data_IF_514177869663
#
_entry.id   IF_514177869663
#
_cell.length_a   1.000
_cell.length_b   1.000
_cell.length_c   1.000
_cell.angle_alpha   90.00
_cell.angle_beta   90.00
_cell.angle_gamma   90.00
#
_symmetry.space_group_name_H-M   'P 1'
#
loop_
_entity.id
_entity.type
_entity.pdbx_description
1 polymer ?
#
# COMPACT_ATOMS: atom_id res chain seq x y z
N UNK A 1 -6.72 -24.67 37.44
CA UNK A 1 -6.41 -23.05 37.57
C UNK A 1 -5.33 -23.01 36.58
N UNK A 2 -4.97 -24.14 36.17
CA UNK A 2 -3.38 -24.30 35.19
C UNK A 2 -3.44 -23.66 33.85
N UNK A 3 -5.08 -24.31 33.34
CA UNK A 3 -4.82 -24.30 31.75
C UNK A 3 -5.33 -22.33 31.66
N UNK A 4 -5.92 -21.69 32.63
CA UNK A 4 -6.20 -19.78 32.51
C UNK A 4 -4.80 -19.61 32.32
N UNK A 5 -3.62 -19.75 33.08
CA UNK A 5 -2.36 -19.40 33.18
C UNK A 5 -1.80 -19.29 31.65
N UNK A 6 -1.92 -20.72 31.07
CA UNK A 6 -1.84 -20.91 29.31
C UNK A 6 -2.20 -19.87 28.36
N UNK A 7 -3.57 -19.94 28.80
CA UNK A 7 -3.96 -18.61 27.82
C UNK A 7 -3.54 -17.17 27.91
N UNK A 8 -3.50 -17.10 29.22
CA UNK A 8 -2.73 -15.79 29.55
C UNK A 8 -1.13 -15.37 29.21
N UNK A 9 -0.77 -16.17 29.12
CA UNK A 9 1.04 -17.01 28.67
C UNK A 9 0.33 -16.42 26.96
N UNK A 10 -0.35 -17.38 26.56
CA UNK A 10 -0.33 -17.27 25.23
C UNK A 10 -1.16 -15.81 24.41
N UNK A 11 -1.84 -15.13 25.19
CA UNK A 11 -1.96 -13.94 24.52
C UNK A 11 -1.30 -12.94 25.02
N UNK A 12 -0.06 -12.84 25.87
CA UNK A 12 0.76 -12.03 25.83
C UNK A 12 1.91 -12.54 25.02
N UNK A 13 1.94 -13.58 24.33
CA UNK A 13 3.12 -13.49 23.40
C UNK A 13 2.23 -13.10 22.19
N UNK A 14 1.18 -12.73 21.45
CA UNK A 14 0.56 -12.30 20.75
C UNK A 14 0.40 -10.70 20.42
N UNK A 15 0.71 -9.72 21.09
CA UNK A 15 1.30 -8.38 21.76
C UNK A 15 2.55 -8.29 21.34
N UNK A 16 3.42 -9.06 21.58
CA UNK A 16 4.80 -8.80 21.20
C UNK A 16 5.31 -9.18 19.80
N UNK A 17 4.60 -9.05 19.12
CA UNK A 17 4.76 -8.94 17.61
C UNK A 17 4.68 -7.95 16.84
N UNK A 18 5.50 -6.69 16.32
CA UNK A 18 4.95 -5.83 15.39
C UNK A 18 5.23 -4.76 15.83
N UNK A 19 6.03 -4.19 16.44
CA UNK A 19 6.54 -2.98 17.26
C UNK A 19 8.09 -2.98 17.54
N UNK A 20 8.91 -2.00 16.76
CA UNK A 20 10.47 -2.14 16.39
C UNK A 20 11.06 -3.79 15.91
N UNK A 21 10.74 -3.63 14.41
CA UNK A 21 12.17 -3.32 13.42
C UNK A 21 11.99 -3.83 12.06
N UNK A 22 11.57 -2.77 11.11
CA UNK A 22 12.32 -2.77 9.75
C UNK A 22 13.46 -1.75 9.09
N UNK A 23 13.60 -1.08 10.51
CA UNK A 23 14.23 -0.06 9.80
C UNK A 23 14.99 -0.85 9.61
N UNK A 24 15.26 -1.08 8.42
CA UNK A 24 16.30 -2.02 7.09
C UNK A 24 15.33 -2.53 5.89
N UNK A 25 14.37 -2.07 5.20
CA UNK A 25 14.04 -2.37 4.46
C UNK A 25 15.03 -1.33 3.58
N UNK A 26 16.28 -1.34 2.94
CA UNK A 26 16.43 -1.13 1.91
C UNK A 26 15.50 -0.91 0.90
N UNK A 27 15.47 0.71 0.44
CA UNK A 27 15.07 0.75 -1.04
C UNK A 27 15.35 0.65 -2.21
N UNK A 28 15.21 -1.31 -1.79
CA UNK A 28 16.19 -1.65 -3.36
C UNK A 28 14.38 -1.82 -4.58
N UNK A 29 14.08 -0.34 -5.26
CA UNK A 29 13.92 -1.02 -6.13
C UNK A 29 12.10 -1.19 -6.18
N UNK A 30 11.64 -0.09 -6.29
CA UNK A 30 10.37 0.09 -7.36
C UNK A 30 10.56 0.54 -8.39
N UNK A 31 12.19 0.49 -8.70
CA UNK A 31 12.85 0.71 -10.16
C UNK A 31 12.29 -0.72 -11.20
N UNK A 32 11.20 -1.20 -11.09
CA UNK A 32 11.33 -2.50 -11.42
C UNK A 32 10.11 -2.44 -12.33
N UNK A 33 9.21 -1.74 -12.54
CA UNK A 33 8.00 -2.47 -12.93
C UNK A 33 6.82 -0.90 -13.26
N UNK A 34 7.77 0.49 -13.99
CA UNK A 34 6.73 0.74 -14.95
C UNK A 34 7.45 1.20 -15.95
N UNK A 35 7.74 -0.25 -16.44
CA UNK A 35 8.35 -0.44 -17.98
C UNK A 35 7.08 -0.23 -18.72
N UNK A 36 7.08 1.12 -19.58
CA UNK A 36 6.95 1.25 -20.29
C UNK A 36 6.11 2.83 -21.06
N UNK A 37 6.57 3.94 -19.44
CA UNK A 37 7.39 5.24 -19.96
C UNK A 37 9.00 5.10 -20.54
N UNK A 38 9.04 4.77 -21.60
CA UNK A 38 10.44 4.94 -22.05
C UNK A 38 11.22 6.54 -21.44
N UNK A 39 11.83 6.83 -20.90
CA UNK A 39 12.53 7.85 -20.39
C UNK A 39 13.68 8.16 -21.35
N UNK A 40 13.07 8.95 -21.67
CA UNK A 40 13.90 10.02 -22.74
C UNK A 40 14.85 11.04 -22.21
N UNK A 41 14.52 11.02 -21.17
CA UNK A 41 15.54 11.39 -19.82
C UNK A 41 16.84 10.51 -19.23
N UNK A 42 16.92 9.10 -19.44
CA UNK A 42 17.97 8.60 -19.72
C UNK A 42 18.93 8.78 -21.09
N UNK A 43 18.80 9.46 -22.08
CA UNK A 43 19.56 10.11 -23.13
C UNK A 43 19.99 11.60 -22.66
N UNK A 44 19.43 11.99 -21.26
CA UNK A 44 19.78 13.42 -21.07
C UNK A 44 20.92 13.57 -19.64
N UNK A 45 20.91 12.31 -19.26
CA UNK A 45 22.35 11.73 -18.00
C UNK A 45 24.07 12.01 -18.44
N UNK A 46 24.10 12.81 -19.80
CA UNK A 46 25.20 13.62 -19.61
C UNK A 46 25.10 15.27 -19.15
N UNK A 47 25.92 15.39 -17.84
CA UNK A 47 25.95 16.58 -17.27
C UNK A 47 25.41 17.63 -18.00
N UNK A 48 24.04 18.60 -17.46
CA UNK A 48 24.14 19.84 -17.44
C UNK A 48 24.42 21.00 -18.86
N UNK A 49 23.90 19.79 -19.93
CA UNK A 49 24.09 20.82 -21.18
C UNK A 49 22.53 20.17 -21.76
N UNK A 50 21.75 21.27 -22.22
CA UNK A 50 20.78 21.25 -23.00
C UNK A 50 21.54 21.00 -24.32
N UNK A 51 21.25 20.41 -25.23
CA UNK A 51 22.16 19.70 -26.43
C UNK A 51 21.33 20.29 -27.17
N UNK A 52 21.32 21.91 -27.54
CA UNK A 52 21.05 22.45 -28.26
C UNK A 52 21.95 21.77 -29.27
N UNK A 53 21.56 21.27 -30.29
CA UNK A 53 22.47 20.50 -31.29
C UNK A 53 23.14 21.47 -32.15
N UNK A 54 24.06 22.18 -31.34
CA UNK A 54 24.88 23.27 -32.10
C UNK A 54 25.60 22.91 -33.33
N UNK A 55 24.93 22.72 -34.45
CA UNK A 55 25.72 22.67 -35.51
C UNK A 55 26.28 23.25 -36.18
N UNK A 56 27.95 23.72 -35.74
CA UNK A 56 29.03 24.21 -36.66
C UNK A 56 29.18 24.44 -38.14
N UNK A 57 27.65 25.18 -38.48
CA UNK A 57 27.66 24.92 -39.99
C UNK A 57 29.06 25.32 -40.75
N UNK A 58 30.17 26.74 -40.47
CA UNK A 58 31.03 26.89 -40.72
C UNK A 58 31.99 25.21 -41.05
N UNK A 59 32.16 24.67 -39.71
CA UNK A 59 33.14 23.88 -39.65
C UNK A 59 32.78 22.51 -40.61
N UNK A 60 31.45 22.35 -40.29
CA UNK A 60 30.48 21.47 -41.42
C UNK A 60 30.63 21.63 -43.23
N UNK A 61 30.89 23.01 -43.63
CA UNK A 61 31.02 23.28 -45.11
C UNK A 61 32.76 23.19 -45.82
N UNK A 62 33.17 23.77 -44.23
CA UNK A 62 34.68 23.32 -44.27
C UNK A 62 35.39 21.79 -44.66
N UNK A 63 34.47 20.85 -43.77
CA UNK A 63 34.86 19.70 -43.77
C UNK A 63 34.49 18.97 -45.12
N UNK A 64 33.35 19.70 -46.05
CA UNK A 64 32.51 19.16 -47.32
C UNK A 64 33.92 19.44 -47.99
N UNK A 65 34.42 20.69 -48.05
CA UNK A 65 35.47 21.30 -49.09
C UNK A 65 36.62 20.15 -49.02
N UNK A 66 36.72 20.22 -47.80
CA UNK A 66 38.05 19.39 -47.78
C UNK A 66 37.81 17.96 -48.49
N UNK A 67 36.61 17.51 -48.97
CA UNK A 67 36.58 16.27 -49.44
C UNK A 67 35.93 16.75 -50.93
N UNK A 68 36.47 17.45 -51.69
CA UNK A 68 36.44 18.53 -52.99
C UNK A 68 34.75 18.41 -53.57
N UNK A 69 34.11 18.53 -52.45
CA UNK A 69 32.62 19.26 -53.25
C UNK A 69 32.78 20.96 -53.26
N UNK A 70 31.82 21.15 -53.60
CA UNK A 70 31.87 22.91 -54.42
C UNK A 70 31.29 23.55 -53.34
N UNK A 71 31.80 24.65 -52.91
CA UNK A 71 31.81 25.42 -51.90
C UNK A 71 30.06 25.53 -51.57
N UNK A 72 29.17 25.89 -52.95
CA UNK A 72 27.76 26.03 -53.20
C UNK A 72 27.02 24.89 -52.93
N UNK A 73 27.45 23.85 -53.26
CA UNK A 73 27.16 22.78 -53.09
C UNK A 73 26.90 22.11 -51.61
N UNK A 74 28.30 22.22 -51.09
CA UNK A 74 28.40 22.21 -49.30
C UNK A 74 27.42 22.86 -48.62
N UNK A 75 27.42 23.80 -48.76
CA UNK A 75 26.04 25.08 -48.32
C UNK A 75 24.96 24.65 -48.51
N UNK A 76 24.57 24.06 -49.61
CA UNK A 76 23.22 23.78 -49.81
C UNK A 76 23.05 22.12 -49.45
N UNK A 77 23.69 21.53 -48.88
CA UNK A 77 23.89 19.85 -48.31
C UNK A 77 24.08 20.62 -46.69
N UNK A 78 24.36 21.19 -46.16
CA UNK A 78 24.69 22.01 -44.99
C UNK A 78 23.29 22.59 -44.38
N UNK A 79 22.59 23.22 -45.43
CA UNK A 79 21.14 23.67 -45.36
C UNK A 79 20.23 22.86 -45.57
N UNK A 80 20.25 21.56 -45.98
CA UNK A 80 18.98 20.68 -46.00
C UNK A 80 19.06 19.83 -44.76
N UNK A 81 20.44 19.68 -44.47
CA UNK A 81 20.49 19.38 -43.12
C UNK A 81 20.02 19.91 -42.04
N UNK A 82 20.71 21.44 -41.86
CA UNK A 82 19.63 22.18 -41.17
C UNK A 82 18.39 22.36 -41.03
N UNK A 83 17.50 22.15 -42.16
CA UNK A 83 15.95 21.90 -42.62
C UNK A 83 15.44 20.59 -41.32
N UNK A 84 16.31 19.69 -41.87
CA UNK A 84 15.94 17.89 -41.07
C UNK A 84 16.00 18.03 -39.59
N UNK A 85 17.00 18.81 -38.66
CA UNK A 85 17.02 18.75 -37.80
C UNK A 85 16.25 19.48 -37.38
N UNK A 86 15.98 20.99 -37.87
CA UNK A 86 14.40 21.60 -37.11
C UNK A 86 13.43 20.98 -36.99
N UNK A 87 12.40 20.77 -38.02
CA UNK A 87 11.63 19.76 -37.87
C UNK A 87 11.73 18.70 -37.37
N UNK A 88 12.88 17.64 -36.82
CA UNK A 88 13.11 16.70 -36.25
C UNK A 88 12.82 17.53 -35.02
N UNK A 89 13.12 18.15 -34.61
CA UNK A 89 13.26 18.86 -32.73
C UNK A 89 12.11 19.60 -32.33
N UNK A 90 11.09 19.64 -33.57
CA UNK A 90 9.99 20.14 -33.30
C UNK A 90 8.96 19.26 -32.90
N UNK A 91 9.07 18.09 -34.00
CA UNK A 91 8.39 17.05 -33.82
C UNK A 91 8.69 16.27 -32.24
N UNK A 92 10.18 16.27 -31.59
CA UNK A 92 10.63 15.81 -30.44
C UNK A 92 9.94 16.83 -29.41
N UNK A 93 9.90 18.13 -29.77
CA UNK A 93 9.66 18.79 -28.50
C UNK A 93 8.31 18.94 -28.07
N UNK A 94 7.21 18.05 -28.99
CA UNK A 94 5.98 18.05 -28.70
C UNK A 94 5.75 16.19 -28.06
N UNK A 95 6.69 15.71 -28.33
CA UNK A 95 6.80 14.60 -27.64
C UNK A 95 7.49 14.28 -26.18
N UNK A 96 8.30 15.46 -26.06
CA UNK A 96 8.68 15.54 -24.40
C UNK A 96 7.92 16.48 -23.89
N UNK A 97 7.63 16.11 -22.32
CA UNK A 97 6.95 17.06 -21.35
C UNK A 97 7.91 17.64 -20.77
N UNK A 98 7.52 18.56 -20.15
CA UNK A 98 8.43 19.51 -19.22
C UNK A 98 8.78 19.08 -17.74
N UNK A 99 10.46 19.76 -17.62
CA UNK A 99 10.45 18.61 -16.24
C UNK A 99 8.74 19.70 -14.86
N UNK A 100 8.84 20.65 -15.67
CA UNK A 100 7.55 21.20 -14.36
C UNK A 100 6.20 20.74 -14.23
N UNK A 101 5.77 20.12 -15.80
CA UNK A 101 4.66 19.14 -16.18
C UNK A 101 4.71 18.10 -15.18
N UNK A 102 6.02 17.63 -15.75
CA UNK A 102 6.42 15.98 -14.81
C UNK A 102 6.31 16.16 -13.46
N UNK A 103 7.09 17.29 -12.97
CA UNK A 103 7.03 17.95 -11.80
C UNK A 103 5.55 17.76 -10.78
N UNK A 104 4.74 18.06 -11.34
CA UNK A 104 3.16 18.87 -10.85
C UNK A 104 2.59 17.35 -11.28
N UNK A 105 2.86 16.55 -11.94
CA UNK A 105 2.14 15.35 -12.18
C UNK A 105 2.28 14.36 -10.97
N UNK A 106 3.72 14.07 -10.87
CA UNK A 106 4.04 13.48 -9.40
C UNK A 106 3.78 14.07 -8.28
N UNK A 107 3.70 14.98 -7.85
CA UNK A 107 2.83 15.98 -6.86
C UNK A 107 1.54 15.53 -6.58
N UNK A 108 0.38 15.40 -7.66
CA UNK A 108 -0.80 15.04 -8.38
C UNK A 108 -0.66 13.53 -7.35
N UNK A 109 0.06 12.34 -8.33
CA UNK A 109 -0.17 10.80 -7.68
C UNK A 109 0.38 11.11 -6.08
N UNK A 110 1.35 11.74 -5.60
CA UNK A 110 1.92 11.66 -4.41
C UNK A 110 0.92 12.05 -3.29
N UNK A 111 -0.18 13.31 -3.64
CA UNK A 111 -1.09 13.35 -2.87
C UNK A 111 -2.22 12.66 -2.93
N UNK A 112 -2.84 12.53 -4.13
CA UNK A 112 -3.68 10.84 -4.22
C UNK A 112 -3.35 9.61 -3.51
N UNK A 113 -2.23 9.35 -3.68
CA UNK A 113 -1.71 8.19 -2.75
C UNK A 113 -1.23 8.20 -1.47
N UNK A 114 -1.25 9.72 -0.85
CA UNK A 114 -1.42 9.85 0.75
C UNK A 114 -2.92 9.93 1.12
N UNK A 115 -3.97 10.69 0.25
CA UNK A 115 -5.32 10.43 0.29
C UNK A 115 -5.63 8.84 0.53
N UNK A 116 -5.39 7.97 -0.37
CA UNK A 116 -5.66 6.74 -0.30
C UNK A 116 -5.27 5.98 0.45
N UNK A 117 -3.95 6.26 1.21
CA UNK A 117 -3.30 5.38 2.58
C UNK A 117 -4.20 6.05 3.58
N UNK A 118 -4.63 7.31 4.09
CA UNK A 118 -5.57 7.84 4.89
C UNK A 118 -6.97 6.98 5.01
N UNK A 119 -7.64 7.03 3.71
CA UNK A 119 -9.27 6.19 3.52
C UNK A 119 -9.06 4.98 3.82
N UNK A 120 -7.65 4.16 3.23
CA UNK A 120 -7.62 2.71 4.00
C UNK A 120 -7.44 2.67 5.42
N UNK A 121 -6.25 3.56 5.69
CA UNK A 121 -6.38 3.36 7.61
C UNK A 121 -7.28 3.47 8.16
N UNK A 122 -8.62 4.83 7.65
CA UNK A 122 -9.77 5.03 8.51
C UNK A 122 -10.21 3.49 7.90
N UNK A 123 -10.76 3.20 7.44
CA UNK A 123 -11.45 1.82 6.97
C UNK A 123 -10.98 0.74 7.63
N UNK A 124 -9.35 1.00 8.11
CA UNK A 124 -8.84 -0.39 8.83
C UNK A 124 -9.51 -0.32 10.51
N UNK A 125 -9.53 0.87 10.78
CA UNK A 125 -9.53 1.23 12.34
C UNK A 125 -11.36 1.43 12.37
N UNK A 126 -11.87 1.33 11.43
CA UNK A 126 -13.67 1.41 11.52
C UNK A 126 -13.97 0.00 11.78
N UNK A 127 -13.36 -1.40 10.86
CA UNK A 127 -13.65 -2.33 11.27
C UNK A 127 -13.24 -2.80 12.40
N UNK A 128 -11.95 -2.69 12.61
CA UNK A 128 -11.79 -2.73 14.20
C UNK A 128 -12.39 -3.04 15.25
N UNK A 129 -13.27 -1.58 15.10
CA UNK A 129 -13.64 -0.35 16.21
C UNK A 129 -14.97 -1.51 16.18
N UNK A 130 -15.72 -1.94 14.94
CA UNK A 130 -16.72 -2.83 14.88
C UNK A 130 -16.61 -4.70 15.35
N UNK A 131 -15.20 -4.82 14.66
CA UNK A 131 -14.97 -6.26 15.64
C UNK A 131 -15.20 -6.03 16.67
N UNK A 132 -14.37 -5.11 17.39
CA UNK A 132 -14.33 -4.93 18.85
C UNK A 132 -15.55 -5.16 19.68
N UNK A 133 -16.02 -4.08 18.87
CA UNK A 133 -17.81 -3.83 19.53
C UNK A 133 -18.94 -5.39 19.34
N UNK A 134 -18.41 -6.53 18.53
CA UNK A 134 -19.02 -7.17 18.23
C UNK A 134 -18.63 -8.64 19.33
N UNK A 135 -17.43 -8.40 19.21
CA UNK A 135 -16.53 -9.66 20.17
C UNK A 135 -17.59 -8.98 21.68
N UNK A 136 -17.23 -7.92 22.34
CA UNK A 136 -17.77 -7.07 23.33
C UNK A 136 -19.62 -7.61 23.25
N UNK A 137 -20.34 -7.37 22.44
CA UNK A 137 -21.60 -8.18 22.65
C UNK A 137 -22.00 -9.55 22.68
N UNK A 138 -21.16 -10.30 21.89
CA UNK A 138 -21.08 -11.82 22.18
C UNK A 138 -20.51 -12.29 23.69
N UNK A 139 -19.56 -11.73 24.13
CA UNK A 139 -19.01 -11.88 25.22
C UNK A 139 -20.21 -11.55 26.28
N UNK A 140 -20.98 -10.48 26.35
CA UNK A 140 -22.39 -10.41 27.45
C UNK A 140 -22.89 -11.49 26.91
N UNK A 141 -23.43 -11.76 25.95
CA UNK A 141 -24.63 -12.71 25.52
C UNK A 141 -24.38 -14.12 26.14
N UNK A 142 -23.04 -14.46 26.10
CA UNK A 142 -22.51 -16.11 26.54
C UNK A 142 -22.29 -15.71 28.06
N UNK A 143 -22.31 -14.55 28.67
CA UNK A 143 -22.48 -14.38 29.94
C UNK A 143 -23.32 -14.42 31.05
N UNK A 144 -24.63 -13.63 29.63
CA UNK A 144 -25.67 -13.81 30.28
C UNK A 144 -26.73 -15.44 30.32
N UNK A 145 -26.32 -15.75 28.99
CA UNK A 145 -26.85 -17.10 28.92
C UNK A 145 -25.86 -18.26 29.78
N UNK A 146 -25.13 -18.26 30.42
CA UNK A 146 -24.59 -18.90 31.58
C UNK A 146 -24.64 -18.69 32.63
N UNK A 147 -25.03 -17.26 33.35
CA UNK A 147 -26.31 -16.95 33.99
C UNK A 147 -27.42 -17.82 34.14
N UNK A 148 -27.98 -17.63 32.91
CA UNK A 148 -29.41 -18.41 33.63
C UNK A 148 -29.53 -19.97 33.28
N UNK A 149 -28.70 -20.44 32.87
CA UNK A 149 -28.05 -22.04 32.86
C UNK A 149 -27.82 -22.21 34.50
N UNK A 150 -27.19 -21.44 34.97
CA UNK A 150 -27.05 -21.59 36.64
C UNK A 150 -28.15 -21.62 37.12
N UNK A 151 -29.09 -20.57 36.84
CA UNK A 151 -30.13 -20.30 37.64
C UNK A 151 -31.15 -21.99 37.67
N UNK A 152 -31.06 -22.18 36.13
CA UNK A 152 -32.39 -23.06 35.62
C UNK A 152 -31.27 -24.23 36.51
N UNK A 153 -30.00 -24.70 36.72
CA UNK A 153 -29.58 -25.87 37.61
C UNK A 153 -29.84 -25.68 38.75
N UNK A 154 -29.66 -24.64 39.27
CA UNK A 154 -29.84 -24.67 41.02
C UNK A 154 -31.28 -24.82 41.11
N UNK A 155 -32.47 -24.52 40.33
CA UNK A 155 -33.45 -24.38 40.12
C UNK A 155 -33.90 -26.01 40.34
N UNK A 156 -33.38 -26.79 39.22
CA UNK A 156 -34.09 -27.88 38.98
C UNK A 156 -33.20 -29.19 40.42
N UNK A 157 -31.83 -28.61 41.02
CA UNK A 157 -31.51 -29.33 42.20
C UNK A 157 -32.57 -28.94 43.15
N UNK A 158 -32.68 -27.60 43.25
CA UNK A 158 -33.79 -27.56 44.45
C UNK A 158 -35.29 -28.36 44.42
N UNK A 159 -35.62 -28.57 42.90
CA UNK A 159 -36.63 -29.45 43.05
C UNK A 159 -36.47 -30.84 42.95
N UNK A 160 -35.29 -31.28 42.98
CA UNK A 160 -34.56 -32.60 43.20
C UNK A 160 -34.53 -33.36 44.42
N UNK A 161 -33.68 -31.92 45.21
CA UNK A 161 -33.83 -32.24 46.65
C UNK A 161 -35.33 -32.33 47.50
N UNK A 162 -36.16 -31.19 46.66
CA UNK A 162 -37.60 -31.07 47.28
C UNK A 162 -38.55 -32.88 47.02
N UNK A 163 -38.30 -33.51 46.08
CA UNK A 163 -38.89 -34.06 45.40
C UNK A 163 -38.16 -35.76 46.52
N UNK A 164 -36.89 -35.82 46.59
CA UNK A 164 -36.36 -36.62 47.50
C UNK A 164 -36.57 -36.74 49.07
N UNK A 165 -36.95 -34.94 49.65
CA UNK A 165 -37.34 -35.02 51.04
C UNK A 165 -39.05 -35.72 51.25
N UNK A 166 -40.23 -35.39 50.17
CA UNK A 166 -41.34 -35.62 50.27
C UNK A 166 -41.50 -36.92 50.11
N UNK A 167 -40.37 -37.99 49.45
CA UNK A 167 -40.35 -39.35 49.18
C UNK A 167 -40.17 -39.88 51.19
N UNK A 168 -39.48 -39.40 51.17
CA UNK A 168 -38.83 -39.35 52.66
C UNK A 168 -40.06 -39.48 53.95
N UNK A 169 -40.61 -38.22 53.57
CA UNK A 169 -41.70 -38.08 54.15
C UNK A 169 -42.90 -39.13 54.52
N UNK A 170 -43.05 -39.18 53.25
CA UNK A 170 -44.26 -40.90 52.72
C UNK A 170 -43.68 -41.69 53.45
N UNK A 171 -42.69 -42.11 53.36
CA UNK A 171 -42.10 -43.36 53.81
C UNK A 171 -42.34 -43.65 55.15
N UNK A 172 -42.05 -42.52 56.04
CA UNK A 172 -41.81 -42.35 57.77
C UNK A 172 -43.50 -42.58 58.51
N UNK A 173 -44.22 -41.47 57.49
CA UNK A 173 -46.11 -41.76 57.88
C UNK A 173 -46.61 -43.36 57.39
N UNK A 174 -45.98 -44.43 56.58
CA UNK A 174 -46.50 -45.43 56.60
C UNK A 174 -46.64 -46.35 57.50
N UNK A 175 -45.28 -46.15 58.50
CA UNK A 175 -44.79 -47.29 59.11
C UNK A 175 -45.41 -46.79 60.92
N UNK A 176 -46.19 -46.19 60.87
CA UNK A 176 -46.75 -45.57 61.65
C UNK A 176 -48.27 -46.36 61.92
#
# INVERSE_FOLDING_TARGET
MALYRRFAQSGAHLVKLRLLDASSSRSSSLAGKLEHSRHISDLARTNGANRAFLVDTLALVRRLESQDVPSKQAEAITHAIIAVLNVSLESLSHSCISKEEMQKSVMLLESNLSKFKSEVNSAQVAREMIQESTLSKFQNEIQSDLSKNRYEIDKANAGQRLDLNLERGYSFQTFF
#
